data_IF_347576334467
#
_entry.id   IF_347576334467
#
_cell.length_a   1.000
_cell.length_b   1.000
_cell.length_c   1.000
_cell.angle_alpha   90.00
_cell.angle_beta   90.00
_cell.angle_gamma   90.00
#
_symmetry.space_group_name_H-M   'P 1'
#
loop_
_entity.id
_entity.type
_entity.pdbx_description
1 polymer ?
#
# COMPACT_ATOMS: atom_id res chain seq x y z
N UNK A 1 37.93 2.03 56.59
CA UNK A 1 36.72 1.84 55.68
C UNK A 1 37.57 3.53 55.02
N UNK A 2 36.83 3.63 53.49
CA UNK A 2 36.80 5.10 52.27
C UNK A 2 37.91 5.63 52.72
N UNK A 3 39.11 5.58 51.64
CA UNK A 3 39.78 6.94 51.72
C UNK A 3 39.42 7.62 50.64
N UNK A 4 39.83 8.76 50.74
CA UNK A 4 39.54 10.45 50.18
C UNK A 4 40.18 10.11 48.84
N UNK A 5 39.03 10.21 47.88
CA UNK A 5 39.42 10.60 46.32
C UNK A 5 39.70 12.55 46.40
N UNK A 6 40.61 12.65 45.43
CA UNK A 6 41.51 13.45 45.26
C UNK A 6 40.93 13.96 44.02
N UNK A 7 40.47 15.36 43.79
CA UNK A 7 40.50 15.61 42.03
C UNK A 7 41.56 16.22 41.67
N UNK A 8 41.96 15.98 40.22
CA UNK A 8 43.26 16.10 39.49
C UNK A 8 42.88 15.92 37.84
N UNK A 9 42.38 17.09 37.60
CA UNK A 9 41.86 17.03 35.82
C UNK A 9 43.39 16.86 35.18
N UNK A 10 42.85 16.68 33.58
CA UNK A 10 44.12 16.89 32.77
C UNK A 10 43.51 16.94 31.52
N UNK A 11 43.32 18.15 30.63
CA UNK A 11 43.66 17.93 28.95
C UNK A 11 42.67 17.31 27.99
N UNK A 12 41.74 18.57 27.39
CA UNK A 12 42.25 19.16 26.17
C UNK A 12 42.43 18.38 25.02
N UNK A 13 41.42 17.88 24.43
CA UNK A 13 41.60 17.45 22.46
C UNK A 13 40.04 18.37 22.23
N UNK A 14 41.06 19.14 21.47
CA UNK A 14 40.12 20.06 20.46
C UNK A 14 40.09 18.67 18.88
N UNK A 15 38.74 18.30 18.79
CA UNK A 15 38.92 17.43 17.58
C UNK A 15 37.90 17.89 16.64
N UNK A 16 38.62 19.04 15.94
CA UNK A 16 37.79 19.77 14.59
C UNK A 16 37.58 19.12 13.47
N UNK A 17 36.48 17.84 14.05
CA UNK A 17 36.25 17.21 13.26
C UNK A 17 35.29 17.52 11.64
N UNK A 18 35.39 18.50 10.64
CA UNK A 18 34.90 18.68 9.32
C UNK A 18 33.82 17.76 8.92
N UNK A 19 32.68 17.28 10.19
CA UNK A 19 31.71 17.04 9.27
C UNK A 19 30.92 17.60 8.04
N UNK A 20 31.37 17.27 6.89
CA UNK A 20 31.31 17.45 5.53
C UNK A 20 29.90 16.76 5.49
N UNK A 21 28.74 17.82 5.80
CA UNK A 21 27.54 18.08 5.14
C UNK A 21 27.21 17.39 3.88
N UNK A 22 27.20 16.35 3.47
CA UNK A 22 26.74 16.10 2.65
C UNK A 22 25.37 16.44 2.43
N UNK A 23 24.51 17.33 1.87
CA UNK A 23 23.08 16.77 2.03
C UNK A 23 22.71 15.68 0.52
N UNK A 24 22.15 15.02 1.44
CA UNK A 24 21.85 13.80 0.51
C UNK A 24 20.51 14.72 -0.10
N UNK A 25 20.60 14.58 -1.33
CA UNK A 25 19.04 14.84 -2.25
C UNK A 25 18.17 14.34 -1.86
N UNK A 26 17.00 15.23 -1.07
CA UNK A 26 15.59 14.88 -0.77
C UNK A 26 15.32 14.42 -1.99
N UNK A 27 15.04 13.21 -2.30
CA UNK A 27 14.26 12.21 -2.74
C UNK A 27 12.92 13.02 -2.49
N UNK A 28 12.03 12.97 -2.71
CA UNK A 28 10.60 13.09 -2.44
C UNK A 28 10.27 12.06 -2.47
N UNK A 29 9.84 11.82 -0.97
CA UNK A 29 9.50 10.31 -0.89
C UNK A 29 7.73 10.47 -0.95
N UNK A 30 7.53 10.14 -1.93
CA UNK A 30 6.19 10.26 -2.53
C UNK A 30 5.59 9.15 -1.52
N UNK A 31 4.63 9.51 -0.51
CA UNK A 31 3.41 9.00 0.23
C UNK A 31 2.81 7.94 -0.33
N UNK A 32 3.20 6.42 -0.33
CA UNK A 32 2.51 5.58 -0.60
C UNK A 32 0.50 5.77 -0.27
N UNK A 33 0.07 5.87 -1.23
CA UNK A 33 -1.80 6.10 -0.78
C UNK A 33 -1.77 5.11 0.01
N UNK A 34 -2.22 5.95 0.80
CA UNK A 34 -3.14 5.42 2.69
C UNK A 34 -4.71 4.51 2.48
N UNK A 35 -4.14 3.16 2.36
CA UNK A 35 -5.75 2.45 2.47
C UNK A 35 -6.02 1.83 3.25
N UNK A 36 -7.07 1.99 3.67
CA UNK A 36 -8.00 0.99 4.70
C UNK A 36 -9.44 0.37 4.07
N UNK A 37 -9.57 -0.68 4.23
CA UNK A 37 -10.48 -1.81 3.46
C UNK A 37 -11.20 -2.14 4.46
N UNK A 38 -12.63 -1.50 4.61
CA UNK A 38 -13.47 -1.82 5.37
C UNK A 38 -14.25 -3.73 5.45
N UNK A 39 -13.32 -4.38 5.72
CA UNK A 39 -13.71 -5.73 5.93
C UNK A 39 -15.37 -6.39 6.27
N UNK A 40 -15.82 -5.58 6.67
CA UNK A 40 -17.25 -6.17 7.13
C UNK A 40 -18.09 -5.93 5.78
N UNK A 41 -17.88 -4.97 4.82
CA UNK A 41 -18.27 -4.52 3.72
C UNK A 41 -18.21 -5.23 2.32
N UNK A 42 -16.67 -5.70 2.84
CA UNK A 42 -15.96 -6.83 1.87
C UNK A 42 -16.81 -7.53 0.65
N UNK A 43 -16.82 -8.28 -0.32
CA UNK A 43 -17.85 -9.06 -1.20
C UNK A 43 -17.03 -9.97 -2.37
N UNK A 44 -16.90 -10.98 -2.26
CA UNK A 44 -16.68 -11.67 -3.74
C UNK A 44 -17.41 -12.46 -4.18
N UNK A 45 -18.33 -12.09 -5.48
CA UNK A 45 -18.66 -13.35 -6.56
C UNK A 45 -17.88 -13.57 -7.59
N UNK A 46 -17.90 -15.20 -7.39
CA UNK A 46 -17.30 -15.79 -7.70
C UNK A 46 -17.82 -16.09 -9.20
N UNK A 47 -18.97 -15.94 -9.58
CA UNK A 47 -19.81 -16.54 -10.51
C UNK A 47 -19.71 -15.35 -11.74
N UNK A 48 -19.49 -14.19 -11.70
CA UNK A 48 -19.22 -12.73 -12.05
C UNK A 48 -18.03 -12.64 -11.93
N UNK A 49 -17.13 -12.93 -11.17
CA UNK A 49 -15.53 -12.56 -10.95
C UNK A 49 -15.80 -11.17 -10.94
N UNK A 50 -16.17 -10.65 -9.95
CA UNK A 50 -16.39 -9.04 -9.56
C UNK A 50 -16.21 -9.14 -8.30
N UNK A 51 -15.93 -8.40 -7.45
CA UNK A 51 -15.33 -8.27 -6.08
C UNK A 51 -15.28 -6.29 -5.38
N UNK A 52 -15.60 -6.26 -4.09
CA UNK A 52 -15.66 -4.47 -4.16
C UNK A 52 -15.87 -4.63 -2.12
N UNK A 53 -15.88 -3.50 -1.77
CA UNK A 53 -15.88 -3.42 -0.77
C UNK A 53 -15.55 -1.52 -0.30
N UNK A 54 -16.30 -0.81 0.53
CA UNK A 54 -15.82 0.50 1.46
C UNK A 54 -14.26 0.55 1.42
N UNK A 55 -14.14 1.53 1.33
CA UNK A 55 -12.52 1.48 1.66
C UNK A 55 -12.68 3.09 1.83
N UNK A 56 -11.55 3.17 2.93
CA UNK A 56 -10.75 4.84 3.21
C UNK A 56 -9.50 5.00 2.29
N UNK A 57 -9.79 5.97 1.11
CA UNK A 57 -8.44 6.09 -0.06
C UNK A 57 -8.24 7.63 0.13
N UNK A 58 -7.18 7.77 1.15
CA UNK A 58 -6.27 8.66 1.17
C UNK A 58 -7.14 9.92 2.07
N UNK A 59 -7.56 9.22 3.04
CA UNK A 59 -8.25 9.84 3.75
C UNK A 59 -10.09 10.02 3.40
N UNK A 60 -10.42 9.48 2.16
CA UNK A 60 -11.86 10.02 1.95
C UNK A 60 -12.63 8.14 1.93
N UNK A 61 -13.82 8.27 2.01
CA UNK A 61 -14.32 7.28 1.93
C UNK A 61 -15.12 6.68 0.95
N UNK A 62 -15.00 5.61 -0.32
CA UNK A 62 -15.69 5.31 -1.28
C UNK A 62 -16.19 4.14 -1.01
N UNK A 63 -16.73 3.46 -2.24
CA UNK A 63 -17.01 2.34 -2.10
C UNK A 63 -16.54 2.15 -3.87
N UNK A 64 -15.99 0.80 -3.73
CA UNK A 64 -15.13 0.45 -4.29
C UNK A 64 -15.52 -0.88 -5.20
N UNK A 65 -15.65 -1.25 -6.07
CA UNK A 65 -15.80 -2.85 -7.37
C UNK A 65 -14.74 -2.99 -8.08
N UNK A 66 -14.66 -4.06 -8.82
CA UNK A 66 -14.38 -4.56 -9.70
C UNK A 66 -14.55 -5.70 -10.61
N UNK A 67 -14.29 -5.74 -11.70
CA UNK A 67 -15.12 -6.78 -12.35
C UNK A 67 -13.50 -7.13 -13.17
N UNK A 68 -13.14 -8.47 -12.72
CA UNK A 68 -12.05 -9.15 -14.13
C UNK A 68 -12.75 -9.62 -15.05
N UNK A 69 -12.80 -9.26 -16.28
CA UNK A 69 -12.83 -10.43 -17.66
C UNK A 69 -12.11 -10.98 -18.31
N UNK A 70 -11.64 -12.99 -18.16
CA UNK A 70 -10.50 -13.11 -19.05
C UNK A 70 -10.85 -12.42 -20.64
N UNK A 71 -9.24 -12.56 -20.99
CA UNK A 71 -8.96 -11.79 -22.05
C UNK A 71 -7.85 -12.69 -22.77
N UNK A 72 -7.37 -13.96 -23.29
CA UNK A 72 -6.51 -14.42 -23.13
C UNK A 72 -6.09 -14.83 -22.02
N UNK A 73 -4.30 -14.69 -22.20
CA UNK A 73 -3.97 -14.70 -20.81
C UNK A 73 -3.58 -13.71 -19.28
N UNK A 74 -4.50 -12.84 -19.87
CA UNK A 74 -4.65 -11.53 -19.38
C UNK A 74 -6.39 -11.58 -19.08
N UNK A 75 -6.30 -10.56 -18.20
CA UNK A 75 -7.35 -10.22 -17.11
C UNK A 75 -8.04 -8.95 -17.89
N UNK A 76 -9.17 -8.18 -18.80
CA UNK A 76 -9.44 -6.88 -18.70
C UNK A 76 -10.10 -6.75 -17.12
N UNK A 77 -9.46 -5.52 -16.63
CA UNK A 77 -10.10 -5.04 -15.36
C UNK A 77 -10.47 -4.05 -15.78
N UNK A 78 -12.26 -3.96 -15.30
CA UNK A 78 -13.25 -2.81 -14.51
C UNK A 78 -13.18 -2.29 -13.03
N UNK A 79 -13.09 -1.16 -13.31
CA UNK A 79 -13.55 -0.75 -11.94
C UNK A 79 -14.76 0.29 -11.82
N UNK A 80 -15.85 0.11 -10.85
CA UNK A 80 -16.80 1.19 -10.48
C UNK A 80 -16.25 2.00 -9.35
N UNK A 81 -16.74 3.42 -8.84
CA UNK A 81 -16.35 3.97 -7.52
C UNK A 81 -18.23 4.50 -6.96
N UNK A 82 -18.64 4.46 -5.84
CA UNK A 82 -19.37 4.85 -5.92
C UNK A 82 -20.58 4.77 -5.86
N UNK A 83 -20.91 3.86 -7.40
CA UNK A 83 -22.10 3.29 -8.06
C UNK A 83 -21.75 3.90 -9.46
N UNK A 84 -20.75 4.37 -9.77
CA UNK A 84 -20.78 4.71 -11.18
C UNK A 84 -20.81 3.85 -12.13
N UNK A 85 -21.20 4.20 -13.52
CA UNK A 85 -20.51 3.55 -14.51
C UNK A 85 -19.29 2.67 -14.15
N UNK A 86 -19.11 1.28 -14.95
CA UNK A 86 -18.09 0.51 -15.21
C UNK A 86 -17.41 1.38 -16.14
N UNK A 87 -15.55 1.58 -15.29
CA UNK A 87 -14.82 2.45 -16.28
C UNK A 87 -13.80 1.28 -16.73
N UNK A 88 -13.27 0.78 -17.91
CA UNK A 88 -11.70 0.49 -18.07
C UNK A 88 -10.50 1.04 -16.90
N UNK A 89 -10.15 -0.45 -16.52
CA UNK A 89 -8.69 0.13 -15.55
C UNK A 89 -8.02 -0.07 -15.70
N UNK A 90 -7.67 -1.45 -16.60
CA UNK A 90 -6.78 -1.57 -17.13
C UNK A 90 -6.27 -3.59 -17.19
N UNK A 91 -5.28 -3.93 -17.24
CA UNK A 91 -5.47 -5.49 -17.16
C UNK A 91 -4.11 -6.09 -16.12
N UNK A 92 -4.95 -6.99 -15.85
CA UNK A 92 -4.03 -8.15 -15.07
C UNK A 92 -3.56 -9.18 -15.92
N UNK A 93 -2.38 -9.42 -15.87
CA UNK A 93 -1.32 -10.79 -16.17
C UNK A 93 -1.55 -11.87 -15.24
N UNK A 94 -0.56 -13.00 -15.85
CA UNK A 94 -1.03 -14.30 -15.00
C UNK A 94 0.23 -14.09 -13.64
N UNK A 95 0.53 -13.53 -13.79
CA UNK A 95 1.64 -13.00 -12.62
C UNK A 95 0.70 -11.91 -11.34
N UNK A 96 1.58 -12.04 -9.90
CA UNK A 96 0.98 -11.30 -8.88
C UNK A 96 1.16 -9.99 -9.04
N UNK A 97 1.92 -9.74 -10.25
CA UNK A 97 3.07 -8.44 -9.92
C UNK A 97 2.68 -7.60 -11.88
N UNK A 98 1.88 -8.55 -12.69
CA UNK A 98 1.82 -8.02 -13.47
C UNK A 98 0.09 -6.93 -13.82
N UNK A 99 0.46 -5.95 -13.56
CA UNK A 99 -0.41 -5.25 -13.68
C UNK A 99 -0.05 -3.84 -14.25
N UNK A 100 -0.79 -3.73 -15.44
CA UNK A 100 -0.91 -2.21 -16.51
C UNK A 100 -2.31 -1.07 -15.85
N UNK A 101 -2.04 -1.00 -14.71
CA UNK A 101 -3.23 0.34 -13.95
C UNK A 101 -2.57 2.00 -14.55
N UNK A 102 -3.21 2.58 -14.20
CA UNK A 102 -3.21 4.04 -14.79
C UNK A 102 -2.06 4.54 -13.71
N UNK A 103 -1.79 3.75 -12.62
CA UNK A 103 -0.80 3.84 -11.31
C UNK A 103 -0.65 3.04 -10.65
N UNK A 104 0.69 2.95 -9.72
CA UNK A 104 0.81 2.02 -8.82
C UNK A 104 -0.43 2.24 -7.29
N UNK A 105 -0.95 3.59 -6.80
CA UNK A 105 -2.09 3.20 -5.94
C UNK A 105 -3.46 2.92 -6.71
N UNK A 106 -3.60 2.72 -8.43
CA UNK A 106 -5.09 1.82 -8.83
C UNK A 106 -4.53 0.28 -8.18
N UNK A 107 -3.83 -0.09 -8.39
CA UNK A 107 -2.77 -1.03 -8.06
C UNK A 107 -2.94 -1.70 -6.93
N UNK A 108 -2.45 -1.14 -5.79
CA UNK A 108 -2.19 -1.17 -4.09
C UNK A 108 -4.04 -1.44 -4.28
N UNK A 109 -5.04 -0.11 -4.20
CA UNK A 109 -5.96 -0.40 -4.26
C UNK A 109 -6.66 -1.80 -4.60
N UNK A 110 -6.49 -2.27 -5.28
CA UNK A 110 -7.06 -3.39 -6.30
C UNK A 110 -6.44 -4.74 -5.46
N UNK A 111 -5.61 -4.99 -4.94
CA UNK A 111 -4.98 -5.86 -4.35
C UNK A 111 -5.33 -5.51 -3.28
N UNK A 112 -5.68 -4.70 -2.52
CA UNK A 112 -6.07 -5.04 -1.26
C UNK A 112 -7.15 -5.15 -0.98
N UNK A 113 -8.31 -4.42 -1.96
CA UNK A 113 -9.71 -5.21 -2.06
C UNK A 113 -9.72 -6.50 -2.06
N UNK A 114 -9.03 -6.95 -3.36
CA UNK A 114 -9.14 -8.06 -3.70
C UNK A 114 -9.28 -9.13 -2.53
N UNK A 115 -7.62 -8.76 -1.70
CA UNK A 115 -7.45 -9.69 -0.74
C UNK A 115 -8.13 -9.83 0.44
N UNK A 116 -9.15 -8.70 0.99
CA UNK A 116 -10.03 -8.97 1.62
C UNK A 116 -11.21 -9.39 1.69
N UNK A 117 -11.30 -9.14 -0.12
CA UNK A 117 -12.59 -9.78 -0.61
C UNK A 117 -12.75 -11.21 -0.75
N UNK A 118 -11.36 -12.03 -0.94
CA UNK A 118 -11.46 -13.23 -0.93
C UNK A 118 -11.40 -13.71 0.04
N UNK A 119 -10.72 -13.28 1.33
CA UNK A 119 -10.99 -13.61 2.73
C UNK A 119 -12.28 -13.53 3.35
N UNK A 120 -13.29 -12.48 2.12
CA UNK A 120 -14.60 -12.16 3.30
C UNK A 120 -15.32 -14.04 2.44
N UNK A 121 -14.87 -15.02 2.02
CA UNK A 121 -15.47 -16.21 1.73
C UNK A 121 -14.76 -16.75 2.91
N UNK A 122 -14.30 -16.60 4.07
CA UNK A 122 -13.95 -17.74 5.33
C UNK A 122 -12.44 -18.38 4.55
N UNK A 123 -11.84 -17.34 3.76
CA UNK A 123 -10.35 -17.46 3.48
C UNK A 123 -9.40 -17.64 4.45
N UNK A 124 -9.46 -17.81 5.69
CA UNK A 124 -8.59 -17.69 7.02
C UNK A 124 -7.97 -19.17 6.83
N UNK A 125 -6.66 -18.93 6.25
CA UNK A 125 -5.65 -20.01 6.15
C UNK A 125 -5.42 -20.01 4.25
N UNK A 126 -4.33 -19.23 3.67
CA UNK A 126 -3.39 -19.58 2.59
C UNK A 126 -2.10 -18.99 3.02
#
# INVERSE_FOLDING_TARGET
>A
MKKVVIALGIMLCLGIGSCLLTTAPLVPVVSAASIEVNRSSAWFDKSSRMFGAEVIFNGERITVAYWCIPSGNVEKVYQRKNGSDWVFLGTRGPTNVDYHFPSRDCASLFINVGNVAAQSQGYDHL
#
